data_IF_206754868172
#
_entry.id   IF_206754868172
#
_cell.length_a   1.000
_cell.length_b   1.000
_cell.length_c   1.000
_cell.angle_alpha   90.00
_cell.angle_beta   90.00
_cell.angle_gamma   90.00
#
_symmetry.space_group_name_H-M   'P 1'
#
loop_
_entity.id
_entity.type
_entity.pdbx_description
1 polymer ?
#
# COMPACT_ATOMS: atom_id res chain seq x y z
N UNK A 1 13.50 -6.58 -5.48
CA UNK A 1 12.88 -6.92 -6.67
C UNK A 1 11.34 -5.75 -5.95
N UNK A 2 10.68 -5.72 -7.15
CA UNK A 2 9.42 -5.21 -7.24
C UNK A 2 8.65 -6.07 -6.58
N UNK A 3 8.91 -7.48 -6.53
CA UNK A 3 7.86 -8.56 -5.55
C UNK A 3 8.21 -7.90 -4.17
N UNK A 4 9.21 -8.21 -3.38
CA UNK A 4 10.10 -7.71 -2.23
C UNK A 4 9.30 -6.28 -1.78
N UNK A 5 9.38 -5.27 -2.49
CA UNK A 5 8.43 -3.75 -2.42
C UNK A 5 7.44 -3.91 -2.05
N UNK A 6 6.50 -4.52 -3.25
CA UNK A 6 5.09 -5.49 -3.12
C UNK A 6 4.44 -5.88 -2.11
N UNK A 7 5.07 -6.69 -1.23
CA UNK A 7 5.14 -7.59 -0.22
C UNK A 7 5.53 -6.66 1.41
N UNK A 8 6.35 -5.51 1.15
CA UNK A 8 6.56 -4.82 2.28
C UNK A 8 5.58 -3.54 2.53
N UNK A 9 5.14 -3.11 1.09
CA UNK A 9 3.60 -2.32 1.21
C UNK A 9 2.69 -3.00 1.80
N UNK A 10 2.71 -4.50 1.61
CA UNK A 10 1.02 -5.23 2.21
C UNK A 10 1.47 -5.35 3.31
N UNK A 11 2.81 -5.65 4.06
CA UNK A 11 2.98 -5.76 5.50
C UNK A 11 2.29 -4.68 5.95
N UNK A 12 2.10 -3.50 5.89
CA UNK A 12 2.06 -2.31 6.50
C UNK A 12 0.75 -2.36 6.99
N UNK A 13 -0.50 -3.52 6.49
CA UNK A 13 -1.57 -3.63 7.02
C UNK A 13 -1.46 -4.26 8.66
N UNK A 14 -0.30 -4.41 9.20
CA UNK A 14 0.26 -4.64 10.41
C UNK A 14 1.10 -4.33 11.02
N UNK A 15 1.42 -2.86 10.25
CA UNK A 15 2.06 -2.13 11.16
C UNK A 15 0.82 -1.42 12.09
N UNK A 16 1.68 -0.92 13.62
CA UNK A 16 -0.12 0.38 14.19
C UNK A 16 -0.02 1.56 13.70
N UNK A 17 -1.65 1.56 13.81
CA UNK A 17 -1.92 2.61 12.74
C UNK A 17 -1.13 3.52 12.42
N UNK A 18 -0.96 4.18 14.02
CA UNK A 18 -0.46 5.23 14.42
C UNK A 18 1.54 5.25 13.39
N UNK A 19 1.41 4.28 13.17
CA UNK A 19 3.18 4.36 12.87
C UNK A 19 2.79 4.08 11.48
N UNK A 20 2.15 4.05 10.85
CA UNK A 20 2.12 3.25 8.82
C UNK A 20 2.72 4.08 7.97
N UNK A 21 2.23 5.70 8.39
CA UNK A 21 3.03 6.96 8.01
C UNK A 21 4.09 6.97 7.90
N UNK A 22 4.57 6.88 8.67
CA UNK A 22 6.46 6.85 9.55
C UNK A 22 6.92 6.03 8.88
N UNK A 23 6.77 4.07 8.87
CA UNK A 23 6.96 2.79 8.13
C UNK A 23 6.95 3.20 6.82
N UNK A 24 5.71 3.76 6.03
CA UNK A 24 5.99 3.99 4.89
C UNK A 24 6.74 4.41 4.06
N UNK A 25 7.13 5.90 4.96
CA UNK A 25 8.23 6.93 4.66
C UNK A 25 9.42 6.55 4.15
N UNK A 26 9.63 5.04 5.38
CA UNK A 26 11.41 4.80 5.37
C UNK A 26 11.00 3.68 4.26
N UNK A 27 10.03 2.87 3.96
CA UNK A 27 10.04 2.32 2.65
C UNK A 27 10.39 2.71 1.38
N UNK A 28 9.85 4.37 1.22
CA UNK A 28 9.45 5.12 -0.14
C UNK A 28 11.17 5.80 0.02
N UNK A 29 11.90 6.15 1.18
CA UNK A 29 13.15 6.46 0.53
C UNK A 29 14.21 5.31 0.68
N UNK A 30 13.82 4.37 0.75
CA UNK A 30 14.44 2.83 0.48
C UNK A 30 14.20 2.45 -0.94
N UNK A 31 13.31 2.99 -1.81
CA UNK A 31 12.64 2.26 -3.16
C UNK A 31 13.16 2.87 -3.94
N UNK A 32 13.27 1.99 -4.99
CA UNK A 32 14.13 1.75 -6.54
C UNK A 32 13.21 2.95 -7.05
N UNK A 33 13.90 3.76 -7.88
CA UNK A 33 13.48 5.10 -8.45
C UNK A 33 12.34 4.58 -9.93
N UNK A 34 12.40 3.32 -10.34
CA UNK A 34 11.63 3.16 -10.81
C UNK A 34 10.04 2.41 -10.42
N UNK A 35 10.17 2.06 -9.10
CA UNK A 35 9.01 2.35 -7.95
C UNK A 35 8.14 3.88 -7.60
N UNK A 36 8.77 4.40 -8.48
CA UNK A 36 8.10 6.07 -7.94
C UNK A 36 6.86 6.52 -7.98
N UNK A 37 6.42 5.97 -9.83
CA UNK A 37 4.98 5.79 -9.63
C UNK A 37 3.88 5.39 -9.22
N UNK A 38 4.07 4.08 -8.73
CA UNK A 38 3.71 3.37 -7.55
C UNK A 38 3.66 3.75 -6.42
N UNK A 39 4.52 4.34 -5.36
CA UNK A 39 5.01 4.82 -4.04
C UNK A 39 3.41 6.35 -4.46
N UNK A 40 4.46 7.26 -5.27
CA UNK A 40 3.51 8.18 -5.46
C UNK A 40 1.68 7.96 -5.10
N UNK A 41 1.75 6.93 -6.03
CA UNK A 41 0.09 6.48 -5.76
C UNK A 41 -0.24 6.18 -4.73
N UNK A 42 -0.22 5.01 -4.00
CA UNK A 42 -0.29 4.80 -2.92
C UNK A 42 -0.13 5.88 -1.79
N UNK A 43 1.26 6.52 -1.66
CA UNK A 43 1.19 7.89 -0.79
C UNK A 43 -0.14 8.30 -0.70
N UNK A 44 -0.64 8.72 -1.83
CA UNK A 44 -1.87 9.61 -2.43
C UNK A 44 -2.90 9.23 -2.20
N UNK A 45 -3.28 7.79 -2.42
CA UNK A 45 -4.43 7.10 -2.11
C UNK A 45 -4.86 6.05 -1.29
N UNK A 46 -3.50 6.01 0.07
CA UNK A 46 -3.59 4.58 1.12
C UNK A 46 -3.25 5.20 2.17
N UNK A 47 -1.88 6.43 2.37
CA UNK A 47 -1.69 6.79 3.39
C UNK A 47 -1.49 7.95 3.96
N UNK A 48 -1.14 8.88 3.21
CA UNK A 48 -1.30 10.65 3.36
C UNK A 48 -2.58 11.31 2.80
N UNK A 49 -3.10 11.13 1.96
CA UNK A 49 -3.96 11.86 1.20
C UNK A 49 -3.26 12.77 -0.02
N UNK A 50 -3.72 13.97 0.14
CA UNK A 50 -3.14 15.70 -0.91
C UNK A 50 -2.59 16.02 0.45
N UNK A 51 -1.37 16.33 0.57
CA UNK A 51 -1.11 17.60 1.70
C UNK A 51 -1.75 18.85 1.09
N UNK A 52 -2.11 19.50 2.26
CA UNK A 52 -2.51 20.70 2.26
C UNK A 52 -1.33 22.06 1.73
N UNK A 53 -1.34 22.77 0.48
CA UNK A 53 -0.20 23.69 0.15
C UNK A 53 -0.78 25.04 0.01
N UNK A 54 -0.12 25.64 0.93
CA UNK A 54 -1.01 27.39 0.21
C UNK A 54 -2.39 27.28 1.06
N UNK A 55 -3.15 28.15 0.29
CA UNK A 55 -4.39 28.20 0.10
C UNK A 55 -5.58 27.04 0.10
N UNK A 56 -4.96 25.80 -0.74
CA UNK A 56 -5.07 24.72 -1.43
C UNK A 56 -5.52 23.75 -0.36
N UNK A 57 -6.73 23.34 0.06
CA UNK A 57 -7.14 22.40 1.09
C UNK A 57 -6.44 21.17 0.82
N UNK A 58 -5.72 20.19 2.00
CA UNK A 58 -5.33 19.01 1.89
C UNK A 58 -6.71 18.25 1.38
N UNK A 59 -6.45 16.74 0.83
CA UNK A 59 -7.81 15.51 0.30
C UNK A 59 -7.14 14.34 1.44
N UNK A 60 -8.37 14.02 2.29
CA UNK A 60 -7.81 12.81 2.58
C UNK A 60 -7.95 11.36 1.32
N UNK A 61 -6.80 10.53 1.95
CA UNK A 61 -7.11 9.36 0.82
C UNK A 61 -8.33 8.74 0.95
N UNK A 62 -8.13 8.65 -0.51
CA UNK A 62 -9.37 7.90 -0.70
C UNK A 62 -9.78 5.93 0.07
N UNK A 63 -8.29 5.52 0.29
CA UNK A 63 -8.55 4.38 1.15
C UNK A 63 -7.69 4.46 2.21
N UNK A 64 -8.15 5.30 3.47
CA UNK A 64 -7.10 5.71 4.60
C UNK A 64 -7.17 4.68 5.19
N UNK A 65 -5.59 4.63 5.96
CA UNK A 65 -5.15 3.33 6.82
C UNK A 65 -6.08 2.33 7.45
N UNK A 66 -7.36 3.28 8.48
CA UNK A 66 -8.38 2.62 9.06
C UNK A 66 -9.33 1.77 8.18
N UNK A 67 -9.46 1.64 6.85
CA UNK A 67 -10.30 0.42 6.31
C UNK A 67 -9.40 -0.46 5.93
N UNK A 68 -8.11 -0.36 6.03
CA UNK A 68 -7.51 -1.73 5.45
C UNK A 68 -6.52 -2.54 6.74
N UNK A 69 -6.20 -1.69 7.58
CA UNK A 69 -5.34 -1.81 8.78
C UNK A 69 -5.50 -3.02 9.55
N UNK A 70 -4.97 -4.02 9.81
CA UNK A 70 -5.14 -5.42 10.12
C UNK A 70 -4.37 -5.72 11.80
N UNK A 71 -3.75 -4.81 12.08
CA UNK A 71 -2.57 -4.70 13.21
C UNK A 71 -3.23 -4.98 14.72
N UNK A 72 -4.66 -4.72 14.78
CA UNK A 72 -5.43 -5.06 16.15
C UNK A 72 -5.72 -6.41 15.88
N UNK A 73 -6.57 -6.59 14.87
CA UNK A 73 -7.92 -7.65 14.18
C UNK A 73 -6.32 -8.90 14.42
N UNK A 74 -4.97 -8.79 13.95
CA UNK A 74 -3.80 -10.00 14.23
C UNK A 74 -4.02 -10.29 15.63
N UNK A 75 -3.36 -8.82 16.59
CA UNK A 75 -3.48 -9.16 17.93
C UNK A 75 -4.52 -9.72 18.37
N UNK A 76 -5.99 -9.47 18.26
CA UNK A 76 -6.83 -10.22 18.80
C UNK A 76 -7.27 -11.33 18.04
N UNK A 77 -6.77 -12.21 16.98
CA UNK A 77 -6.94 -13.35 16.43
C UNK A 77 -8.70 -13.42 15.66
N UNK A 78 -8.99 -12.62 15.07
CA UNK A 78 -10.15 -12.13 14.88
C UNK A 78 -10.35 -12.89 13.78
N UNK A 79 -11.31 -13.68 13.27
CA UNK A 79 -11.33 -15.08 11.87
C UNK A 79 -11.98 -13.64 10.89
N UNK A 80 -12.69 -12.36 10.97
CA UNK A 80 -13.52 -11.83 10.38
C UNK A 80 -12.55 -10.92 9.69
N UNK A 81 -11.40 -11.34 9.36
CA UNK A 81 -10.11 -10.25 8.52
C UNK A 81 -9.31 -10.83 7.39
N UNK A 82 -9.25 -11.96 7.17
CA UNK A 82 -9.29 -12.91 5.84
C UNK A 82 -9.58 -12.09 4.79
N UNK A 83 -10.83 -12.04 4.66
CA UNK A 83 -11.69 -11.54 3.77
C UNK A 83 -10.95 -10.23 3.53
N UNK A 84 -10.97 -8.80 4.50
CA UNK A 84 -10.14 -7.13 4.43
C UNK A 84 -8.79 -7.66 3.97
N UNK A 85 -8.21 -8.71 4.34
CA UNK A 85 -6.48 -8.77 3.81
C UNK A 85 -6.55 -9.28 2.10
N UNK A 86 -7.31 -10.62 2.14
CA UNK A 86 -7.44 -10.99 0.96
C UNK A 86 -7.92 -9.79 -0.02
N UNK A 87 -8.60 -8.81 0.03
CA UNK A 87 -9.29 -8.30 -0.79
C UNK A 87 -8.40 -6.87 -0.89
N UNK A 88 -7.95 -6.35 0.46
CA UNK A 88 -6.44 -5.79 0.30
C UNK A 88 -5.80 -6.04 -0.91
N UNK A 89 -5.03 -7.42 -0.46
CA UNK A 89 -4.25 -8.02 -1.44
C UNK A 89 -4.61 -8.12 -3.06
N UNK A 90 -5.46 -8.54 -2.98
CA UNK A 90 -6.24 -8.32 -4.20
C UNK A 90 -6.17 -6.87 -4.95
N UNK A 91 -6.45 -6.17 -4.36
CA UNK A 91 -6.78 -4.54 -4.59
C UNK A 91 -5.74 -4.08 -5.28
N UNK A 92 -4.41 -4.41 -4.29
CA UNK A 92 -2.86 -4.00 -4.51
C UNK A 92 -2.19 -4.36 -5.79
N UNK A 93 -2.76 -5.49 -5.87
CA UNK A 93 -1.76 -6.22 -7.17
C UNK A 93 -2.68 -5.98 -8.49
N UNK A 94 -4.18 -5.92 -8.32
CA UNK A 94 -5.05 -5.20 -9.80
C UNK A 94 -4.24 -3.59 -10.08
N UNK A 95 -3.90 -2.78 -8.88
CA UNK A 95 -3.20 -1.27 -9.17
C UNK A 95 -1.90 -1.43 -9.72
N UNK A 96 -1.35 -2.13 -8.90
CA UNK A 96 0.03 -2.36 -9.87
C UNK A 96 0.43 -3.09 -11.24
N UNK A 97 -0.73 -3.54 -11.20
CA UNK A 97 -1.00 -4.52 -12.55
C UNK A 97 -1.24 -3.18 -13.51
N UNK A 98 -2.06 -2.39 -13.82
CA UNK A 98 -2.68 -1.55 -14.06
C UNK A 98 -1.59 -0.27 -14.25
N UNK A 99 -0.89 -0.17 -13.46
CA UNK A 99 0.05 1.31 -13.13
C UNK A 99 1.35 0.59 -14.47
N UNK A 100 1.47 -0.03 -14.48
CA UNK A 100 2.68 -0.79 -15.05
C UNK A 100 1.83 -2.17 -15.78
N UNK A 101 1.33 -2.48 -16.95
CA UNK A 101 1.01 -3.66 -17.71
C UNK A 101 2.15 -4.44 -17.88
N UNK A 102 3.33 -3.71 -18.16
CA UNK A 102 4.83 -4.44 -18.59
C UNK A 102 5.57 -5.12 -17.18
N UNK A 103 5.40 -4.82 -16.46
CA UNK A 103 5.64 -5.40 -14.69
C UNK A 103 4.51 -6.39 -14.87
N UNK A 104 3.37 -6.31 -14.83
CA UNK A 104 2.22 -7.26 -14.50
C UNK A 104 2.97 -8.48 -15.28
N UNK A 105 3.05 -8.21 -16.90
CA UNK A 105 3.31 -9.18 -17.80
C UNK A 105 4.61 -9.81 -16.80
N UNK A 106 5.95 -9.52 -16.35
CA UNK A 106 6.88 -10.10 -16.07
C UNK A 106 6.20 -10.79 -14.98
N UNK A 107 5.72 -9.87 -13.93
CA UNK A 107 5.25 -10.95 -12.76
C UNK A 107 4.38 -12.05 -12.77
N UNK A 108 3.62 -12.34 -13.95
CA UNK A 108 2.96 -13.77 -14.08
C UNK A 108 4.11 -14.48 -14.92
N UNK A 109 5.02 -14.69 -15.48
CA UNK A 109 5.99 -15.50 -15.53
C UNK A 109 7.31 -16.08 -14.51
N UNK A 110 7.07 -15.29 -13.68
CA UNK A 110 7.59 -15.71 -12.38
C UNK A 110 6.68 -16.07 -11.24
N UNK A 111 5.66 -16.81 -11.51
CA UNK A 111 4.53 -17.28 -11.15
C UNK A 111 4.51 -18.82 -11.26
N UNK A 112 5.06 -19.17 -12.80
CA UNK A 112 5.38 -20.45 -13.16
C UNK A 112 6.62 -21.05 -12.67
#
# INVERSE_FOLDING_TARGET
SLKYFTHMMLALEFVPLTEVSHIFSLLKNDAPEALSPIIEYFEKNYVLGVIARGRRRGIHPRYPPEIWNQHQAALTGSHKTNNVSEEWHNRFQLVIGKHHPDLYSALGEFQK
#
